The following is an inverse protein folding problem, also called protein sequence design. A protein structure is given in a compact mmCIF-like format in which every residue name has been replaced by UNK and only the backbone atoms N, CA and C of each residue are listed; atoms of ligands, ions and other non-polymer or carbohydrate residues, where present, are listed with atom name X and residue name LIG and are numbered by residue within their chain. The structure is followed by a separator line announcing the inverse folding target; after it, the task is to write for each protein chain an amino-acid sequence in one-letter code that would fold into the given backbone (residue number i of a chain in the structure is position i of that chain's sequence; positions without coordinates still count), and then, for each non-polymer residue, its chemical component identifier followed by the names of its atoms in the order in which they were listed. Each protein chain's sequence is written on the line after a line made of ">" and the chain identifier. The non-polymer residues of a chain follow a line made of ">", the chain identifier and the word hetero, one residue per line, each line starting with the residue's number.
data_IF_178336079499
#
_entry.id   IF_178336079499
#
_cell.length_a   1.000
_cell.length_b   1.000
_cell.length_c   1.000
_cell.angle_alpha   90.00
_cell.angle_beta   90.00
_cell.angle_gamma   90.00
#
_symmetry.space_group_name_H-M   'P 1'
#
loop_
_entity.id
_entity.type
_entity.pdbx_description
1 polymer ?
#
# COMPACT_ATOMS: atom_id res chain seq x y z
N UNK A 1 2.04 -7.46 21.66
CA UNK A 1 2.66 -8.29 20.20
C UNK A 1 3.19 -7.43 19.56
N UNK A 2 4.22 -7.00 18.42
CA UNK A 2 4.66 -6.80 17.49
C UNK A 2 3.58 -7.46 16.42
N UNK A 3 3.46 -7.01 15.32
CA UNK A 3 3.00 -7.41 14.35
C UNK A 3 3.76 -7.58 13.03
N UNK A 4 3.86 -8.49 12.24
CA UNK A 4 4.65 -8.63 11.16
C UNK A 4 3.88 -8.19 9.76
N UNK A 5 4.33 -7.13 9.02
CA UNK A 5 3.70 -6.97 7.44
C UNK A 5 4.47 -7.37 6.74
N UNK A 6 4.19 -8.24 5.56
CA UNK A 6 4.60 -8.56 4.68
C UNK A 6 4.55 -7.29 3.03
N UNK A 7 5.71 -6.44 3.33
CA UNK A 7 5.62 -5.65 2.48
C UNK A 7 5.37 -6.14 0.93
N UNK A 8 4.42 -5.32 0.00
CA UNK A 8 4.68 -5.55 -1.03
C UNK A 8 4.12 -7.38 -0.87
N UNK A 9 3.65 -8.25 -0.09
CA UNK A 9 3.54 -9.40 0.17
C UNK A 9 5.25 -9.77 0.85
N UNK A 10 5.60 -11.02 0.28
CA UNK A 10 6.75 -11.45 0.76
C UNK A 10 7.89 -11.52 -0.41
N UNK A 11 8.24 -10.07 -0.73
CA UNK A 11 8.54 -9.57 -1.51
C UNK A 11 10.18 -9.73 -2.06
N UNK A 12 10.75 -9.92 -0.89
CA UNK A 12 12.21 -10.66 -0.81
C UNK A 12 12.43 -11.72 -1.73
N UNK A 13 11.30 -12.80 -1.42
CA UNK A 13 11.23 -14.27 -2.27
C UNK A 13 10.22 -14.25 -3.56
N UNK A 14 9.05 -13.20 -3.40
CA UNK A 14 7.93 -13.72 -4.60
C UNK A 14 8.45 -12.18 -5.24
N UNK A 15 7.70 -11.91 -6.54
CA UNK A 15 7.19 -10.92 -7.19
C UNK A 15 6.61 -9.82 -6.22
N UNK A 16 6.61 -8.76 -6.33
CA UNK A 16 6.39 -7.55 -5.48
C UNK A 16 4.81 -7.26 -5.93
N UNK A 17 4.13 -6.84 -5.23
CA UNK A 17 2.47 -6.44 -5.27
C UNK A 17 1.64 -7.79 -6.22
N UNK A 18 1.85 -8.83 -6.37
CA UNK A 18 1.32 -9.87 -7.03
C UNK A 18 0.79 -10.40 -5.76
N UNK A 19 -0.21 -11.94 -6.28
CA UNK A 19 -1.19 -12.54 -5.68
C UNK A 19 -0.01 -13.92 -4.96
N UNK A 20 0.68 -14.14 -6.12
CA UNK A 20 1.80 -15.13 -5.72
C UNK A 20 2.36 -14.63 -3.85
N UNK A 21 3.04 -13.42 -4.07
CA UNK A 21 3.69 -12.67 -2.84
C UNK A 21 2.60 -12.56 -1.39
N UNK A 22 1.82 -12.08 -1.71
CA UNK A 22 0.34 -12.42 -0.78
C UNK A 22 0.17 -13.63 -0.28
N UNK A 23 0.25 -14.34 -1.01
CA UNK A 23 -0.18 -15.66 -0.87
C UNK A 23 1.62 -16.56 0.56
N UNK A 24 2.22 -16.08 -0.15
CA UNK A 24 3.88 -16.44 0.08
C UNK A 24 3.97 -15.74 1.80
N UNK A 25 2.98 -14.86 1.95
CA UNK A 25 3.36 -13.60 2.69
C UNK A 25 2.69 -14.61 4.20
N UNK A 26 1.68 -15.02 3.75
CA UNK A 26 0.13 -15.84 4.67
C UNK A 26 0.65 -17.09 5.04
N UNK A 27 1.73 -18.17 4.12
CA UNK A 27 1.85 -19.18 4.13
C UNK A 27 3.78 -19.22 4.97
N UNK A 28 3.93 -17.77 5.49
CA UNK A 28 5.29 -17.58 6.33
C UNK A 28 4.55 -16.82 7.53
N UNK A 29 3.46 -17.18 7.93
CA UNK A 29 2.82 -16.81 8.92
C UNK A 29 2.64 -15.25 9.22
N UNK A 30 2.91 -14.34 8.30
CA UNK A 30 2.56 -12.77 8.61
C UNK A 30 1.11 -12.83 9.30
N UNK A 31 1.02 -11.57 10.05
CA UNK A 31 0.16 -11.13 10.41
C UNK A 31 -0.92 -10.85 9.36
N UNK A 32 -0.51 -9.95 8.41
CA UNK A 32 -0.74 -9.31 7.56
C UNK A 32 -0.10 -8.95 6.00
N UNK A 33 -0.43 -8.36 5.17
CA UNK A 33 0.34 -7.63 3.73
C UNK A 33 -0.06 -6.54 3.79
N UNK A 34 0.63 -6.01 3.15
CA UNK A 34 0.99 -4.21 2.43
C UNK A 34 1.40 -4.38 0.84
N UNK A 35 0.33 -3.56 0.36
CA UNK A 35 0.28 -3.45 -0.99
C UNK A 35 0.40 -1.51 -1.51
N UNK A 36 1.30 -1.78 -2.63
CA UNK A 36 1.24 -0.37 -3.13
C UNK A 36 0.21 -0.06 -4.39
N UNK A 37 -1.16 0.75 -3.78
CA UNK A 37 -2.24 0.72 -5.66
C UNK A 37 -1.67 1.87 -6.22
N UNK A 38 -2.00 2.01 -7.25
CA UNK A 38 -2.48 3.03 -8.37
C UNK A 38 -3.57 3.02 -9.14
N UNK A 39 -4.00 4.32 -9.81
CA UNK A 39 -5.26 4.00 -10.92
C UNK A 39 -4.84 4.18 -12.01
N UNK A 40 -5.95 3.48 -12.61
CA UNK A 40 -5.60 2.74 -14.35
C UNK A 40 -6.31 4.10 -14.86
N UNK A 41 -6.19 4.49 -16.35
CA UNK A 41 -7.25 5.05 -17.06
C UNK A 41 -8.23 5.20 -16.95
N UNK A 42 -8.97 3.47 -17.02
CA UNK A 42 -10.16 2.93 -16.23
C UNK A 42 -10.88 2.56 -15.14
N UNK A 43 -9.88 3.82 -14.16
CA UNK A 43 -10.47 4.49 -12.94
C UNK A 43 -10.51 2.53 -12.44
N UNK A 44 -9.76 1.74 -12.21
CA UNK A 44 -9.78 0.68 -11.62
C UNK A 44 -8.04 0.75 -10.23
N UNK A 45 -8.17 0.07 -9.22
CA UNK A 45 -6.72 0.27 -8.64
C UNK A 45 -6.01 -0.91 -8.80
N UNK A 46 -4.85 -0.95 -9.20
CA UNK A 46 -4.15 -2.17 -9.90
C UNK A 46 -2.91 -1.71 -8.55
N UNK A 47 -2.54 -3.10 -8.25
CA UNK A 47 -1.19 -2.94 -6.94
C UNK A 47 -0.11 -3.18 -8.04
N UNK A 48 0.93 -1.80 -7.97
CA UNK A 48 1.91 -1.12 -8.11
C UNK A 48 2.48 -0.12 -7.59
N UNK A 49 3.85 -0.30 -7.37
CA UNK A 49 4.57 0.49 -6.65
C UNK A 49 4.80 2.11 -7.66
N UNK A 50 5.18 1.54 -8.51
CA UNK A 50 6.24 2.29 -9.88
C UNK A 50 5.19 3.08 -10.60
N UNK A 51 5.41 4.13 -11.16
CA UNK A 51 4.44 4.78 -12.08
C UNK A 51 3.96 4.39 -13.38
N UNK A 52 5.69 3.40 -13.48
CA UNK A 52 5.60 2.33 -14.65
C UNK A 52 5.43 1.06 -14.84
N UNK A 53 5.34 0.34 -15.59
CA UNK A 53 5.71 -1.00 -15.72
C UNK A 53 6.82 -1.35 -16.48
N UNK A 54 7.64 -0.73 -16.23
CA UNK A 54 9.49 -0.93 -16.74
C UNK A 54 10.53 -2.11 -16.28
N UNK A 55 10.09 -1.63 -14.85
CA UNK A 55 11.01 -2.55 -13.63
C UNK A 55 10.56 -3.76 -13.90
N UNK A 56 9.11 -4.27 -13.56
CA UNK A 56 8.56 -5.75 -13.02
C UNK A 56 8.10 -6.19 -14.60
N UNK A 57 7.51 -5.47 -15.70
CA UNK A 57 7.36 -6.09 -16.40
C UNK A 57 8.11 -6.26 -18.07
N UNK A 58 9.31 -5.35 -17.75
CA UNK A 58 9.93 -5.13 -18.77
C UNK A 58 9.69 -4.66 -20.11
N UNK A 59 8.24 -4.00 -19.70
CA UNK A 59 7.45 -3.19 -20.98
C UNK A 59 7.48 -1.68 -20.21
N UNK A 60 7.47 -0.52 -21.08
CA UNK A 60 7.40 0.74 -20.60
C UNK A 60 5.18 0.95 -20.90
N UNK A 61 4.84 0.77 -19.55
CA UNK A 61 3.50 1.57 -19.59
C UNK A 61 3.04 2.44 -18.79
N UNK A 62 2.43 3.67 -18.58
CA UNK A 62 2.40 4.70 -17.73
C UNK A 62 0.83 3.88 -17.16
N UNK A 63 0.51 3.53 -15.48
CA UNK A 63 -0.02 3.26 -15.52
C UNK A 63 -1.63 4.17 -15.26
N UNK A 64 -1.24 5.30 -15.44
CA UNK A 64 -2.83 6.66 -15.33
C UNK A 64 -2.83 6.49 -16.47
N UNK A 65 -2.58 6.01 -17.45
CA UNK A 65 -2.70 6.32 -18.90
C UNK A 65 -3.03 4.90 -19.93
N UNK A 66 -3.45 4.02 -19.14
CA UNK A 66 -3.36 2.32 -19.59
C UNK A 66 -4.34 1.86 -18.79
N UNK A 67 -5.07 1.17 -19.58
CA UNK A 67 -6.58 0.65 -18.90
C UNK A 67 -6.06 -0.88 -18.43
N UNK A 68 -6.95 -1.33 -17.27
CA UNK A 68 -6.52 -2.67 -17.17
C UNK A 68 -6.67 -3.68 -17.47
N UNK A 69 -7.01 -3.69 -18.47
CA UNK A 69 -7.59 -4.90 -19.65
C UNK A 69 -5.58 -4.99 -20.19
N UNK A 70 -5.05 -3.95 -20.32
CA UNK A 70 -3.98 -4.08 -21.14
C UNK A 70 -2.64 -4.04 -20.13
N UNK A 71 -3.03 -3.94 -18.59
CA UNK A 71 -2.25 -3.77 -17.58
C UNK A 71 -1.93 -5.46 -16.92
N UNK A 72 -3.12 -6.21 -17.08
CA UNK A 72 -3.08 -7.37 -16.91
C UNK A 72 -2.79 -8.38 -17.71
N UNK A 73 -2.37 -7.50 -19.25
CA UNK A 73 -1.78 -8.53 -19.99
C UNK A 73 -0.10 -9.02 -19.86
N UNK A 74 0.47 -8.34 -19.02
CA UNK A 74 1.64 -8.03 -18.80
C UNK A 74 2.25 -9.45 -17.83
N UNK A 75 3.41 -10.25 -18.36
CA UNK A 75 4.54 -10.51 -16.84
C UNK A 75 4.44 -9.83 -16.09
N UNK A 76 4.58 -9.60 -15.06
CA UNK A 76 4.93 -9.21 -13.27
C UNK A 76 6.09 -10.49 -12.87
N UNK A 77 6.22 -11.23 -13.10
CA UNK A 77 6.56 -12.28 -12.06
C UNK A 77 7.93 -12.68 -12.74
N UNK A 78 7.97 -13.08 -13.94
CA UNK A 78 9.38 -13.36 -14.47
C UNK A 78 10.77 -12.67 -14.51
N UNK A 79 10.88 -11.19 -13.81
CA UNK A 79 11.62 -10.44 -13.24
C UNK A 79 12.25 -10.90 -12.00
N UNK A 80 11.70 -11.55 -11.16
CA UNK A 80 11.93 -12.32 -9.83
C UNK A 80 12.93 -13.56 -10.04
N UNK A 81 11.63 -14.55 -11.59
CA UNK A 81 12.59 -15.46 -11.72
C UNK A 81 11.65 -16.44 -12.68
N UNK A 82 12.18 -17.33 -13.08
CA UNK A 82 11.09 -18.28 -14.13
C UNK A 82 9.97 -19.22 -13.13
N UNK A 83 10.20 -19.24 -12.08
CA UNK A 83 9.23 -19.83 -11.09
C UNK A 83 7.64 -19.18 -11.19
N UNK A 84 7.73 -17.92 -11.01
CA UNK A 84 6.78 -16.72 -11.30
C UNK A 84 6.34 -16.18 -12.28
N UNK A 85 6.74 -16.93 -13.47
CA UNK A 85 5.99 -16.72 -14.82
C UNK A 85 4.97 -16.60 -15.01
N UNK A 86 4.33 -15.78 -15.85
CA UNK A 86 3.01 -15.58 -16.01
C UNK A 86 1.80 -15.38 -14.57
N UNK A 87 2.63 -14.38 -13.58
CA UNK A 87 2.23 -14.06 -12.65
C UNK A 87 1.47 -12.09 -13.45
N UNK A 88 0.64 -11.91 -13.03
CA UNK A 88 -0.05 -10.61 -13.41
C UNK A 88 -0.49 -9.40 -12.42
N UNK A 89 -0.57 -8.48 -12.82
CA UNK A 89 -0.71 -7.31 -12.10
C UNK A 89 -2.15 -7.50 -11.64
N UNK A 90 -2.48 -7.59 -10.26
CA UNK A 90 -3.67 -7.85 -9.61
C UNK A 90 -4.41 -6.37 -9.46
N UNK A 91 -5.70 -6.24 -9.18
CA UNK A 91 -6.44 -5.48 -8.58
C UNK A 91 -6.42 -5.41 -7.61
N UNK A 92 -6.92 -4.28 -6.61
CA UNK A 92 -7.00 -4.31 -5.05
C UNK A 92 -8.23 -5.11 -5.33
N UNK A 93 -8.96 -5.51 -5.79
CA UNK A 93 -10.31 -6.46 -5.78
C UNK A 93 -10.05 -7.19 -5.74
N UNK A 94 -8.90 -7.65 -6.45
CA UNK A 94 -8.35 -9.20 -6.56
C UNK A 94 -7.77 -9.74 -5.21
N UNK A 95 -7.05 -8.68 -4.68
CA UNK A 95 -6.57 -8.58 -3.17
C UNK A 95 -7.51 -8.64 -1.83
N UNK A 96 -8.22 -8.50 -2.47
CA UNK A 96 -9.42 -8.54 -0.84
C UNK A 96 -10.51 -9.11 -1.38
N UNK A 97 -10.43 -9.82 -2.33
CA UNK A 97 -10.92 -11.41 -2.45
C UNK A 97 -10.54 -12.32 -1.91
N UNK A 98 -9.06 -12.25 -1.66
CA UNK A 98 -8.06 -13.40 -1.55
C UNK A 98 -7.87 -13.43 0.20
N UNK A 99 -7.08 -12.16 0.46
CA UNK A 99 -6.89 -12.05 1.95
C UNK A 99 -7.61 -12.90 2.93
N UNK A 100 -7.36 -14.20 3.87
CA UNK A 100 -7.72 -14.18 4.84
C UNK A 100 -8.70 -13.21 5.78
N UNK A 101 -9.58 -13.61 6.30
CA UNK A 101 -11.01 -12.84 6.78
C UNK A 101 -10.35 -11.80 8.64
N UNK A 102 -8.82 -12.70 9.09
CA UNK A 102 -8.60 -12.68 9.91
C UNK A 102 -6.90 -12.12 10.12
N UNK A 103 -6.85 -11.51 8.87
CA UNK A 103 -4.87 -11.38 9.11
C UNK A 103 -5.87 -9.65 8.30
N UNK A 104 -4.92 -9.23 8.29
CA UNK A 104 -4.68 -7.45 7.82
C UNK A 104 -3.89 -6.87 6.62
N UNK A 105 -4.46 -5.91 5.88
CA UNK A 105 -4.66 -5.26 4.94
C UNK A 105 -3.34 -3.76 5.00
N UNK A 106 -2.62 -3.21 4.59
CA UNK A 106 -2.23 -1.80 4.49
C UNK A 106 -2.23 -1.77 2.83
N UNK A 107 -2.81 -1.02 2.55
CA UNK A 107 -3.12 -0.37 1.07
C UNK A 107 -2.30 1.09 1.33
N UNK A 108 -1.19 1.00 0.44
CA UNK A 108 -0.32 2.29 0.24
C UNK A 108 -0.89 2.88 -1.25
N UNK A 109 -1.87 4.11 -1.05
CA UNK A 109 -2.04 5.34 -2.19
C UNK A 109 -1.05 5.64 -2.95
N UNK A 110 -0.38 5.20 -3.68
CA UNK A 110 0.97 5.91 -4.88
C UNK A 110 0.37 7.30 -5.80
N UNK A 111 -1.06 7.35 -5.81
CA UNK A 111 -2.21 8.53 -6.46
C UNK A 111 -2.24 9.54 -5.66
N UNK A 112 -2.98 10.36 -6.39
CA UNK A 112 -3.53 11.74 -5.57
C UNK A 112 -5.34 11.05 -5.05
N UNK A 113 -5.73 12.30 -4.64
CA UNK A 113 -7.31 11.59 -4.58
C UNK A 113 -8.43 11.13 -5.44
N UNK A 114 -7.84 11.52 -6.78
CA UNK A 114 -8.91 10.53 -7.51
C UNK A 114 -9.24 9.27 -6.92
N UNK A 115 -7.86 8.89 -6.35
CA UNK A 115 -8.35 7.32 -5.95
C UNK A 115 -9.11 6.77 -4.95
N UNK A 116 -10.31 7.94 -4.41
CA UNK A 116 -10.38 7.47 -3.09
C UNK A 116 -11.39 6.85 -3.11
N UNK A 117 -12.53 7.53 -4.35
CA UNK A 117 -13.76 7.04 -4.82
C UNK A 117 -13.82 5.49 -5.38
N UNK A 118 -12.96 4.99 -5.87
CA UNK A 118 -12.27 3.32 -6.57
C UNK A 118 -12.29 2.81 -5.06
N UNK A 119 -11.38 3.28 -4.18
CA UNK A 119 -10.91 2.84 -3.08
C UNK A 119 -12.03 2.21 -2.18
N UNK A 120 -13.19 3.62 -1.75
CA UNK A 120 -14.34 2.88 -1.10
C UNK A 120 -14.95 1.95 -1.44
N UNK A 121 -15.18 2.64 -2.88
CA UNK A 121 -15.64 1.20 -3.70
C UNK A 121 -15.54 0.21 -3.41
N UNK A 122 -14.12 0.03 -4.13
CA UNK A 122 -13.57 -1.99 -3.35
C UNK A 122 -13.72 -2.42 -2.61
N UNK A 123 -13.27 -1.62 -1.24
CA UNK A 123 -13.16 -1.81 0.38
C UNK A 123 -14.64 -2.18 0.79
N UNK A 124 -15.96 -1.58 0.19
CA UNK A 124 -17.60 -2.01 0.73
C UNK A 124 -17.74 -3.04 0.02
N UNK A 125 -17.54 -3.65 -1.12
CA UNK A 125 -17.44 -4.69 -1.63
C UNK A 125 -16.63 -5.46 -1.17
N UNK A 126 -15.30 -5.66 -0.58
CA UNK A 126 -14.55 -6.60 -0.19
C UNK A 126 -14.99 -7.58 1.59
N UNK A 127 -16.16 -6.92 2.02
CA UNK A 127 -17.37 -7.64 3.02
C UNK A 127 -15.62 -8.15 4.21
N UNK A 128 -14.64 -7.34 3.86
CA UNK A 128 -13.67 -7.50 4.98
C UNK A 128 -14.02 -6.39 6.34
N UNK A 129 -13.60 -7.03 7.19
CA UNK A 129 -14.03 -5.90 8.74
C UNK A 129 -13.22 -4.86 8.28
N UNK A 130 -13.69 -3.11 8.46
CA UNK A 130 -12.75 -2.57 8.41
C UNK A 130 -11.44 -2.16 9.50
N UNK A 131 -11.82 -2.44 10.54
CA UNK A 131 -10.84 -3.23 11.38
C UNK A 131 -9.59 -3.70 10.94
N UNK A 132 -9.66 -4.63 9.94
CA UNK A 132 -8.64 -5.27 9.16
C UNK A 132 -8.23 -4.58 8.25
N UNK A 133 -8.34 -3.06 7.81
CA UNK A 133 -8.34 -2.38 6.26
C UNK A 133 -7.49 -0.84 7.36
N UNK A 134 -6.06 -0.90 6.77
CA UNK A 134 -5.40 0.23 6.80
C UNK A 134 -5.31 0.97 5.93
N UNK A 135 -5.58 2.34 5.80
CA UNK A 135 -4.74 3.58 4.47
C UNK A 135 -3.83 3.54 4.53
N UNK A 136 -2.62 3.43 3.95
CA UNK A 136 -1.60 4.51 4.25
C UNK A 136 -0.97 5.36 3.27
N UNK A 137 -0.89 6.54 3.15
CA UNK A 137 -0.17 7.45 2.01
C UNK A 137 1.18 8.25 2.66
N UNK A 138 1.97 8.53 1.66
CA UNK A 138 3.21 9.82 1.73
C UNK A 138 1.91 11.24 1.85
N UNK A 139 0.93 11.31 1.00
CA UNK A 139 0.01 12.36 0.57
C UNK A 139 -1.17 12.77 1.71
N UNK A 140 -0.60 13.76 2.07
CA UNK A 140 -1.27 14.52 3.20
C UNK A 140 -2.63 14.49 2.86
N UNK A 141 -3.31 15.32 2.02
CA UNK A 141 -4.20 15.67 1.32
C UNK A 141 -5.42 14.13 1.16
N UNK A 142 -4.00 13.01 0.66
CA UNK A 142 -4.93 11.70 0.48
C UNK A 142 -5.46 11.38 2.03
N UNK A 143 -4.22 10.98 2.62
CA UNK A 143 -5.09 10.02 4.12
C UNK A 143 -6.33 10.87 4.65
N UNK A 144 -6.39 12.50 4.97
CA UNK A 144 -7.65 13.58 5.44
C UNK A 144 -8.51 12.99 4.41
N UNK A 145 -8.60 13.27 3.37
CA UNK A 145 -10.15 12.74 2.50
C UNK A 145 -10.33 11.64 2.64
N UNK A 146 -9.49 10.66 2.56
CA UNK A 146 -10.05 9.32 2.93
C UNK A 146 -10.42 9.35 4.26
N UNK A 147 -10.26 9.54 5.50
CA UNK A 147 -10.41 9.85 6.87
C UNK A 147 -11.75 10.13 6.50
N UNK A 148 -12.16 11.68 5.56
CA UNK A 148 -13.33 11.95 5.71
C UNK A 148 -14.76 11.36 5.29
N UNK A 149 -14.02 10.17 4.23
CA UNK A 149 -14.93 10.15 3.43
C UNK A 149 -15.24 8.69 3.97
N UNK A 150 -14.57 7.96 4.83
CA UNK A 150 -15.01 6.89 5.90
C UNK A 150 -14.23 6.97 6.87
N UNK A 151 -14.76 7.53 8.34
CA UNK A 151 -13.91 7.58 9.95
C UNK A 151 -14.09 6.09 10.04
N UNK A 152 -14.49 5.15 9.61
CA UNK A 152 -14.47 4.35 10.34
C UNK A 152 -12.73 3.13 9.75
N UNK A 153 -12.65 3.71 8.92
CA UNK A 153 -11.31 3.07 8.40
C UNK A 153 -10.15 3.36 9.22
N UNK A 154 -9.27 2.87 9.86
CA UNK A 154 -7.73 3.52 9.75
C UNK A 154 -6.81 3.84 8.64
N UNK A 155 -6.33 4.88 9.43
CA UNK A 155 -5.66 5.46 8.08
C UNK A 155 -4.40 6.25 8.49
N UNK A 156 -3.24 5.84 8.83
CA UNK A 156 -2.20 6.55 8.70
C UNK A 156 -1.57 7.37 7.43
N UNK A 157 -0.55 8.00 7.94
CA UNK A 157 0.37 8.90 7.16
C UNK A 157 1.49 8.09 7.89
N UNK A 158 2.40 8.41 6.17
CA UNK A 158 3.88 7.75 5.89
C UNK A 158 4.83 9.02 5.91
N UNK A 159 5.48 8.65 6.24
CA UNK A 159 6.75 9.99 6.78
C UNK A 159 8.42 9.30 6.42
N UNK A 160 8.66 9.81 5.30
CA UNK A 160 10.35 9.93 5.12
C UNK A 160 11.34 10.42 5.56
N UNK A 161 12.12 9.99 6.32
CA UNK A 161 13.34 10.88 7.12
C UNK A 161 13.96 11.44 5.47
N UNK A 162 14.30 10.67 4.81
CA UNK A 162 15.31 10.73 3.52
C UNK A 162 15.02 12.45 2.87
N UNK A 163 13.85 13.11 3.06
CA UNK A 163 13.78 14.13 2.32
C UNK A 163 14.32 15.25 2.74
N UNK A 164 14.59 16.21 1.75
CA UNK A 164 15.37 17.65 1.90
C UNK A 164 14.61 18.30 2.90
N UNK A 165 13.66 18.03 3.27
CA UNK A 165 12.63 18.67 4.52
C UNK A 165 12.09 17.91 5.21
N UNK A 166 13.12 18.43 6.42
CA UNK A 166 12.89 17.59 7.50
C UNK A 166 11.37 17.91 8.32
N UNK A 167 10.67 16.93 8.67
CA UNK A 167 9.66 17.22 9.31
C UNK A 167 9.38 16.94 10.43
N UNK A 168 8.72 17.80 11.49
CA UNK A 168 8.76 18.02 13.08
C UNK A 168 8.06 17.39 13.83
N UNK A 169 8.08 16.57 14.40
CA UNK A 169 7.18 15.73 15.61
C UNK A 169 5.73 16.78 15.78
N UNK A 170 5.81 18.35 15.94
CA UNK A 170 5.07 19.16 15.90
C UNK A 170 4.16 19.16 14.57
N UNK A 171 4.78 18.96 13.65
CA UNK A 171 4.01 19.01 12.59
C UNK A 171 3.84 17.88 12.09
N UNK A 172 4.25 16.62 12.72
CA UNK A 172 3.01 15.28 12.14
C UNK A 172 1.79 15.13 13.52
N UNK A 173 2.26 15.45 14.97
CA UNK A 173 1.54 15.66 15.68
C UNK A 173 0.00 16.84 15.60
N UNK A 174 0.52 17.44 14.91
CA UNK A 174 -0.56 18.61 14.37
C UNK A 174 -1.36 18.04 13.16
N UNK A 175 -0.57 17.58 12.55
CA UNK A 175 -1.69 16.74 10.98
C UNK A 175 -2.38 15.54 11.50
N UNK A 176 -2.03 14.77 12.32
CA UNK A 176 -2.77 13.67 12.72
C UNK A 176 -4.33 14.07 13.83
N UNK A 177 -3.79 15.33 14.29
CA UNK A 177 -4.90 16.06 15.17
C UNK A 177 -5.86 16.58 14.47
N UNK A 178 -5.54 17.43 13.38
CA UNK A 178 -6.50 17.92 12.46
C UNK A 178 -7.17 17.31 11.76
N UNK A 179 -6.39 16.21 10.97
CA UNK A 179 -7.36 15.14 10.05
C UNK A 179 -7.92 13.99 10.80
N UNK A 180 -7.70 13.91 12.21
CA UNK A 180 -8.19 12.54 12.67
C UNK A 180 -7.45 11.05 12.44
N UNK A 181 -6.64 11.32 12.36
CA UNK A 181 -5.61 10.12 11.46
C UNK A 181 -5.54 9.10 13.02
N UNK A 182 -5.53 8.26 12.49
CA UNK A 182 -4.76 6.80 13.42
C UNK A 182 -3.89 6.50 13.83
N UNK A 183 -2.39 6.99 13.48
CA UNK A 183 -1.39 6.52 13.41
C UNK A 183 -0.29 7.07 12.31
N UNK A 184 0.60 6.72 12.39
CA UNK A 184 2.19 7.28 11.46
C UNK A 184 2.63 5.57 11.21
N UNK A 185 3.29 5.62 9.43
CA UNK A 185 3.98 5.16 9.29
C UNK A 185 5.53 5.94 8.93
N UNK A 186 6.74 4.98 9.39
CA UNK A 186 7.97 5.81 9.55
C UNK A 186 8.98 5.01 8.85
N UNK A 187 9.90 4.97 7.83
CA UNK A 187 11.01 4.81 7.53
C UNK A 187 11.60 4.17 8.77
N UNK A 188 12.42 3.37 8.85
CA UNK A 188 13.71 3.56 10.03
C UNK A 188 14.87 4.32 9.66
N UNK A 189 14.64 4.71 10.84
CA UNK A 189 15.56 6.16 10.94
C UNK A 189 16.53 6.20 12.33
N UNK A 190 17.77 6.69 11.99
CA UNK A 190 18.07 7.01 13.91
C UNK A 190 17.65 7.68 14.51
N UNK A 191 16.84 8.60 14.19
CA UNK A 191 16.46 9.05 15.37
C UNK A 191 14.83 8.90 15.96
N UNK A 192 14.48 7.31 15.15
CA UNK A 192 13.42 6.62 15.39
C UNK A 192 14.36 5.88 16.80
N UNK A 193 15.02 5.85 16.75
CA UNK A 193 16.00 4.27 17.27
C UNK A 193 16.54 5.19 19.02
N UNK A 194 17.00 6.53 18.72
CA UNK A 194 17.58 7.54 19.61
C UNK A 194 16.90 6.72 21.28
N UNK A 195 17.43 6.57 22.38
CA UNK A 195 17.33 6.24 23.90
C UNK A 195 16.29 7.92 23.99
N UNK A 196 15.11 7.66 25.11
CA UNK A 196 14.82 8.57 25.44
C UNK A 196 15.95 9.21 26.45
N UNK A 197 16.60 8.72 27.01
CA UNK A 197 17.28 9.72 27.99
C UNK A 197 18.43 10.61 27.74
N UNK A 198 18.50 10.82 25.59
CA UNK A 198 19.26 11.78 24.96
C UNK A 198 18.25 12.79 24.67
N UNK A 199 16.67 12.77 24.60
CA UNK A 199 16.01 14.08 24.35
C UNK A 199 16.05 14.58 25.43
N UNK A 200 16.95 15.55 25.75
CA UNK A 200 16.98 16.74 26.94
C UNK A 200 17.48 18.10 25.63
#
# INVERSE_FOLDING_TARGET
>A
MVEVIGHRGASSEAPENTLAANRLAFQQSADGIEVDVRLTKDQKLVCMHDKNTLRTAGQELVIKETTLKKLKSLDVGLWKGEKWKGETIPTLEDVLEEIPRDKKIFIEIKTGTESIDPLIEDIQKSKIDSNCITVISFNKEVVKEVKQSMESLNVNLLIAFSSPKEVSNEEVLQTLTEFKLDGVGAENHSRLSMPLSLLS
#
